data_IF_211607125621
#
_entry.id   IF_211607125621
#
_cell.length_a   1.000
_cell.length_b   1.000
_cell.length_c   1.000
_cell.angle_alpha   90.00
_cell.angle_beta   90.00
_cell.angle_gamma   90.00
#
_symmetry.space_group_name_H-M   'P 1'
#
loop_
_entity.id
_entity.type
_entity.pdbx_description
1 polymer ?
#
# COMPACT_ATOMS: atom_id res chain seq x y z
N UNK A 1 -9.48 38.54 1.59
CA UNK A 1 -10.84 36.83 1.65
C UNK A 1 -9.64 35.83 0.54
N UNK A 2 -9.02 36.31 -0.71
CA UNK A 2 -8.02 35.47 -1.61
C UNK A 2 -6.82 35.19 -1.04
N UNK A 3 -6.31 35.23 -0.30
CA UNK A 3 -5.01 34.97 0.73
C UNK A 3 -5.29 33.71 1.27
N UNK A 4 -6.21 33.38 1.82
CA UNK A 4 -6.80 32.24 2.95
C UNK A 4 -7.08 31.08 2.01
N UNK A 5 -7.70 31.60 0.88
CA UNK A 5 -7.82 30.25 0.03
C UNK A 5 -6.82 29.08 -0.65
N UNK A 6 -5.70 29.79 -0.74
CA UNK A 6 -4.87 29.58 -1.53
C UNK A 6 -4.21 28.21 0.29
N UNK A 7 -4.18 28.14 1.25
CA UNK A 7 -3.66 27.43 2.02
C UNK A 7 -4.26 26.77 2.86
N UNK A 8 -5.79 26.33 2.36
CA UNK A 8 -6.47 25.28 2.56
C UNK A 8 -6.21 24.19 1.52
N UNK A 9 -5.88 24.45 0.09
CA UNK A 9 -5.76 23.72 -1.12
C UNK A 9 -4.35 22.85 -0.94
N UNK A 10 -3.34 23.18 -0.32
CA UNK A 10 -2.07 22.83 -0.41
C UNK A 10 -1.82 21.45 1.43
N UNK A 11 -3.01 21.61 1.99
CA UNK A 11 -3.37 20.64 3.43
C UNK A 11 -3.58 19.44 2.47
N UNK A 12 -4.52 19.45 1.82
CA UNK A 12 -5.12 18.14 1.33
C UNK A 12 -4.43 16.72 0.00
N UNK A 13 -3.54 17.07 -0.36
CA UNK A 13 -2.35 16.37 -1.75
C UNK A 13 -2.13 15.04 -0.83
N UNK A 14 -2.97 14.88 0.71
CA UNK A 14 -2.07 13.54 1.06
C UNK A 14 -3.02 12.60 0.67
N UNK A 15 -3.06 11.37 -0.01
CA UNK A 15 -3.21 10.16 -0.39
C UNK A 15 -4.52 9.56 -0.32
N UNK A 16 -4.64 9.13 -1.66
CA UNK A 16 -5.20 7.58 -1.76
C UNK A 16 -4.76 7.36 -3.03
N UNK A 17 -3.81 7.02 -3.59
CA UNK A 17 -3.81 6.12 -4.95
C UNK A 17 -3.97 5.02 -3.81
N UNK A 18 -3.87 3.31 -4.52
CA UNK A 18 -2.95 2.07 -4.06
C UNK A 18 -1.18 2.51 -4.10
N UNK A 19 -1.23 3.62 -3.13
CA UNK A 19 0.26 3.95 -2.44
C UNK A 19 0.47 2.73 -1.52
N UNK A 20 1.15 2.35 -1.64
CA UNK A 20 2.18 2.18 -0.50
C UNK A 20 2.11 3.02 0.67
N UNK A 21 1.92 2.92 1.49
CA UNK A 21 2.17 3.90 2.64
C UNK A 21 3.30 4.65 2.62
N UNK A 22 4.07 5.61 1.67
CA UNK A 22 5.19 6.15 1.67
C UNK A 22 5.78 6.88 2.61
N UNK A 23 6.58 6.75 3.33
CA UNK A 23 6.57 7.81 4.44
C UNK A 23 8.23 8.87 3.72
N UNK A 24 9.00 10.22 4.10
CA UNK A 24 9.93 10.66 3.92
C UNK A 24 10.63 10.05 4.72
N UNK A 25 10.71 9.16 5.59
CA UNK A 25 10.97 8.83 6.98
C UNK A 25 11.09 7.75 6.98
N UNK A 26 12.63 7.15 7.14
CA UNK A 26 12.54 5.32 7.52
C UNK A 26 12.91 5.14 8.66
N UNK A 27 12.51 4.29 9.26
CA UNK A 27 12.21 3.69 10.75
C UNK A 27 13.79 2.79 11.17
N UNK A 28 14.08 3.22 12.05
CA UNK A 28 15.34 2.15 12.88
C UNK A 28 14.41 1.67 14.44
N UNK A 29 14.01 0.90 14.22
CA UNK A 29 13.58 -0.07 15.37
C UNK A 29 14.50 -0.64 16.31
N UNK A 30 14.69 -0.35 17.83
CA UNK A 30 15.01 -1.31 18.54
C UNK A 30 13.65 -1.47 19.98
N UNK A 31 13.68 -2.81 19.64
CA UNK A 31 12.68 -3.60 21.07
C UNK A 31 13.53 -4.49 21.44
N UNK A 32 13.12 -4.22 22.88
CA UNK A 32 13.68 -5.72 24.07
C UNK A 32 12.81 -6.91 24.01
N UNK A 33 13.01 -7.17 24.44
CA UNK A 33 12.57 -8.66 25.33
C UNK A 33 12.13 -8.38 27.13
N UNK A 34 11.42 -9.03 27.49
CA UNK A 34 10.72 -9.00 28.49
C UNK A 34 11.65 -8.48 29.92
N UNK A 35 12.72 -9.49 29.69
CA UNK A 35 13.47 -9.10 31.06
C UNK A 35 14.41 -8.18 30.50
N UNK A 36 15.07 -7.59 29.44
CA UNK A 36 15.45 -6.56 28.95
C UNK A 36 17.25 -7.09 28.79
N UNK A 37 17.60 -8.43 28.47
CA UNK A 37 18.36 -9.00 28.40
C UNK A 37 18.71 -9.02 27.19
N UNK A 38 17.90 -9.37 26.32
CA UNK A 38 17.64 -8.96 24.89
C UNK A 38 16.91 -7.94 24.20
N UNK A 39 17.78 -7.91 22.36
CA UNK A 39 16.94 -7.11 22.11
C UNK A 39 17.16 -6.99 20.42
N UNK A 40 16.06 -6.34 19.76
CA UNK A 40 16.47 -6.81 18.23
C UNK A 40 16.19 -5.56 17.48
N UNK A 41 17.35 -4.65 16.71
CA UNK A 41 17.72 -3.88 16.17
C UNK A 41 17.27 -4.03 14.60
N UNK A 42 16.09 -3.39 13.97
CA UNK A 42 15.30 -3.33 13.00
C UNK A 42 15.91 -2.44 12.19
N UNK A 43 16.27 -2.60 10.74
CA UNK A 43 16.64 -1.09 9.90
C UNK A 43 15.96 -1.44 8.71
N UNK A 44 15.38 -0.86 7.68
CA UNK A 44 14.65 -0.96 6.79
C UNK A 44 15.68 0.12 5.68
N UNK A 45 15.73 -0.28 4.36
CA UNK A 45 15.86 -0.04 3.32
C UNK A 45 15.32 0.76 2.18
N UNK A 46 13.82 0.94 2.42
CA UNK A 46 12.92 1.55 1.76
C UNK A 46 11.87 2.76 2.65
N UNK A 47 11.30 3.43 2.37
CA UNK A 47 10.33 4.15 3.26
C UNK A 47 8.68 3.82 2.93
N UNK A 48 8.42 2.32 2.45
CA UNK A 48 7.15 1.93 2.42
C UNK A 48 7.04 1.27 2.95
N UNK A 49 5.68 1.29 3.75
CA UNK A 49 5.14 0.69 5.18
C UNK A 49 4.07 -0.75 4.18
N UNK A 50 4.21 -1.64 4.75
CA UNK A 50 5.47 -2.40 5.46
C UNK A 50 6.36 -3.60 4.52
N UNK A 51 7.31 -2.77 4.80
CA UNK A 51 8.23 -3.99 3.60
C UNK A 51 8.69 -4.98 4.53
N UNK A 52 9.65 -5.78 3.97
CA UNK A 52 10.86 -6.88 4.41
C UNK A 52 12.10 -6.54 4.12
N UNK A 53 12.33 -5.46 3.45
CA UNK A 53 13.51 -4.64 2.80
C UNK A 53 14.51 -4.02 3.59
N UNK A 54 15.31 -4.76 4.18
CA UNK A 54 16.49 -4.55 5.60
C UNK A 54 17.15 -5.33 6.11
N UNK A 55 17.54 -5.48 7.19
CA UNK A 55 17.96 -5.95 8.20
C UNK A 55 17.80 -5.65 9.22
N UNK A 56 18.07 -7.36 10.45
CA UNK A 56 17.67 -6.97 11.70
C UNK A 56 18.62 -8.16 12.12
N UNK A 57 19.01 -6.84 13.58
CA UNK A 57 20.21 -7.90 14.25
C UNK A 57 19.56 -7.72 15.61
N UNK A 58 20.15 -9.48 16.27
CA UNK A 58 19.57 -9.71 17.30
C UNK A 58 20.96 -9.47 18.32
N UNK A 59 20.31 -9.01 19.41
CA UNK A 59 21.51 -9.03 20.69
C UNK A 59 21.18 -9.76 22.02
N UNK A 60 22.15 -10.14 22.81
CA UNK A 60 21.96 -10.73 24.11
C UNK A 60 23.03 -10.29 24.89
N UNK A 61 22.92 -9.74 25.87
CA UNK A 61 23.98 -9.46 27.02
C UNK A 61 25.06 -8.32 26.26
N UNK A 62 24.49 -7.94 25.25
CA UNK A 62 25.51 -7.51 24.29
C UNK A 62 26.14 -8.04 23.46
N UNK A 63 26.27 -9.03 23.52
CA UNK A 63 27.07 -10.10 22.02
C UNK A 63 25.35 -10.62 20.57
N UNK A 64 25.96 -9.85 19.56
CA UNK A 64 24.90 -10.53 18.71
C UNK A 64 25.17 -11.64 18.63
N UNK A 65 23.60 -12.08 18.74
CA UNK A 65 23.61 -14.06 17.98
C UNK A 65 23.03 -14.00 16.78
N UNK A 66 22.34 -13.31 15.93
CA UNK A 66 22.47 -13.35 14.67
C UNK A 66 21.63 -12.34 13.71
N UNK A 67 22.36 -12.65 13.00
CA UNK A 67 21.10 -11.13 12.05
C UNK A 67 20.51 -12.05 10.54
N UNK A 68 19.19 -11.22 10.11
CA UNK A 68 18.30 -11.57 9.27
C UNK A 68 18.19 -10.42 8.47
N UNK A 69 18.24 -10.73 7.04
CA UNK A 69 17.91 -10.13 5.28
C UNK A 69 16.88 -9.77 5.80
N UNK A 70 15.47 -9.36 6.74
CA UNK A 70 14.30 -8.37 6.55
C UNK A 70 14.64 -7.10 7.80
N UNK A 71 13.71 -6.24 7.51
CA UNK A 71 13.66 -5.79 8.31
C UNK A 71 11.74 -6.01 9.18
N UNK A 72 11.67 -5.56 10.33
CA UNK A 72 10.61 -5.39 11.17
C UNK A 72 10.16 -3.83 11.54
N UNK A 73 9.40 -3.53 10.63
CA UNK A 73 9.10 -1.63 10.70
C UNK A 73 8.15 -1.67 11.68
N UNK A 74 8.64 -0.29 12.33
CA UNK A 74 7.48 0.04 13.74
C UNK A 74 7.68 1.26 13.60
N UNK A 75 6.17 1.68 13.26
CA UNK A 75 5.88 3.28 13.09
C UNK A 75 4.93 3.83 14.52
N UNK A 76 5.65 4.78 15.25
CA UNK A 76 5.32 5.62 16.34
C UNK A 76 3.38 5.39 16.12
N UNK A 77 2.68 5.96 14.61
CA UNK A 77 0.88 6.36 14.70
C UNK A 77 0.97 4.98 13.95
N UNK A 78 1.39 3.82 13.56
CA UNK A 78 0.95 2.91 12.87
C UNK A 78 0.76 1.48 14.62
N UNK A 79 0.01 0.51 13.54
CA UNK A 79 -0.44 -0.13 14.52
C UNK A 79 0.40 -1.53 14.25
N UNK A 80 2.09 -1.38 14.35
CA UNK A 80 2.71 -2.43 13.82
C UNK A 80 3.16 -2.95 15.62
N UNK A 81 3.17 -4.33 16.08
CA UNK A 81 3.88 -4.42 17.16
C UNK A 81 4.87 -5.75 17.02
N UNK A 82 5.95 -5.62 17.95
CA UNK A 82 7.20 -7.00 17.87
C UNK A 82 7.41 -7.35 19.30
N UNK A 83 7.47 -8.64 19.35
CA UNK A 83 7.79 -9.27 20.45
C UNK A 83 9.08 -10.15 20.62
N UNK A 84 9.56 -10.22 21.40
CA UNK A 84 11.02 -10.92 21.25
C UNK A 84 11.66 -11.62 22.48
N UNK A 85 11.41 -12.75 22.30
CA UNK A 85 11.49 -13.74 23.50
C UNK A 85 12.66 -13.79 24.19
N UNK A 86 12.93 -13.75 25.29
CA UNK A 86 14.00 -13.86 27.13
C UNK A 86 15.33 -14.21 26.62
N UNK A 87 15.08 -15.51 25.42
CA UNK A 87 16.05 -15.76 24.84
C UNK A 87 17.33 -15.31 23.98
N UNK A 88 15.87 -14.48 23.26
CA UNK A 88 16.15 -13.70 21.80
C UNK A 88 16.47 -14.43 20.59
N UNK A 89 15.81 -15.48 20.73
CA UNK A 89 15.53 -16.60 20.05
C UNK A 89 14.22 -16.66 19.23
N UNK A 90 13.37 -15.84 19.42
CA UNK A 90 12.28 -16.43 19.04
C UNK A 90 11.46 -14.86 18.47
N UNK A 91 11.17 -14.27 17.56
CA UNK A 91 10.76 -13.01 17.39
C UNK A 91 9.43 -13.19 16.50
N UNK A 92 8.34 -12.11 17.23
CA UNK A 92 7.07 -12.51 16.97
C UNK A 92 6.48 -10.70 16.11
N UNK A 93 6.05 -10.88 14.98
CA UNK A 93 5.94 -9.47 14.23
C UNK A 93 4.17 -9.52 14.13
N UNK A 94 3.33 -9.06 14.64
CA UNK A 94 1.91 -7.72 14.42
C UNK A 94 2.04 -6.73 13.71
N UNK A 95 0.97 -6.71 12.54
CA UNK A 95 0.44 -6.06 11.80
C UNK A 95 -1.21 -6.23 11.39
N UNK A 96 -1.76 -5.20 11.18
CA UNK A 96 -3.28 -5.38 10.25
C UNK A 96 -3.31 -4.91 8.79
N UNK A 97 -1.82 -4.31 9.10
CA UNK A 97 -1.67 -4.31 7.19
C UNK A 97 -0.66 -5.61 6.05
N UNK A 98 -1.56 -5.69 5.09
CA UNK A 98 -1.30 -7.04 4.33
C UNK A 98 -1.04 -6.31 2.79
N UNK A 99 0.21 -5.55 2.51
CA UNK A 99 0.28 -4.72 1.41
C UNK A 99 1.10 -5.49 0.10
N UNK A 100 1.66 -6.45 0.86
CA UNK A 100 2.01 -8.02 -0.05
C UNK A 100 1.79 -9.15 -0.49
N UNK A 101 2.02 -9.87 -1.47
CA UNK A 101 1.86 -11.34 -1.08
C UNK A 101 3.03 -12.36 -0.61
N UNK A 102 2.39 -13.33 0.04
CA UNK A 102 3.71 -14.55 0.73
C UNK A 102 3.94 -14.49 2.08
N UNK A 103 4.49 -15.34 2.80
CA UNK A 103 4.15 -15.92 3.98
C UNK A 103 4.75 -14.98 5.34
N UNK A 104 5.65 -14.04 4.52
CA UNK A 104 6.55 -13.15 5.17
C UNK A 104 5.53 -11.54 5.60
N UNK A 105 4.56 -11.25 5.00
CA UNK A 105 3.74 -10.37 5.15
C UNK A 105 2.39 -10.71 5.38
N UNK A 106 2.02 -12.09 5.92
CA UNK A 106 1.09 -12.13 7.02
C UNK A 106 0.82 -10.99 8.17
N UNK A 107 -0.63 -11.14 8.81
CA UNK A 107 -0.35 -10.81 9.79
C UNK A 107 0.00 -11.05 11.37
N UNK A 108 0.21 -12.20 11.09
CA UNK A 108 1.10 -12.29 12.23
C UNK A 108 2.43 -13.36 11.40
N UNK A 109 4.17 -12.79 11.66
CA UNK A 109 4.89 -13.53 11.69
C UNK A 109 6.19 -13.94 12.48
N UNK A 110 6.46 -15.75 13.02
CA UNK A 110 7.08 -15.90 13.55
C UNK A 110 8.39 -16.63 13.62
N UNK A 111 9.68 -15.98 13.84
CA UNK A 111 10.94 -16.34 13.13
C UNK A 111 11.30 -16.77 14.56
N UNK A 112 12.31 -18.03 14.73
CA UNK A 112 12.75 -18.46 15.56
C UNK A 112 14.64 -18.69 14.54
N UNK A 113 15.67 -18.42 15.78
CA UNK A 113 16.54 -17.92 15.41
C UNK A 113 17.02 -17.64 13.71
N UNK A 114 16.41 -16.26 13.19
CA UNK A 114 16.22 -15.62 11.91
C UNK A 114 15.32 -16.36 10.83
N UNK A 115 15.07 -17.17 10.90
CA UNK A 115 14.36 -18.13 10.11
C UNK A 115 12.37 -18.06 10.48
N UNK A 116 11.99 -17.99 9.41
CA UNK A 116 10.48 -17.92 9.18
C UNK A 116 9.83 -18.99 9.62
N UNK A 117 9.16 -19.45 10.75
CA UNK A 117 8.53 -20.90 11.44
C UNK A 117 7.28 -20.52 11.20
N UNK A 118 6.41 -20.03 11.38
CA UNK A 118 5.08 -19.86 11.34
C UNK A 118 4.58 -18.62 10.77
N UNK A 119 3.51 -18.69 9.96
CA UNK A 119 3.07 -17.51 9.77
C UNK A 119 0.97 -17.28 9.99
N UNK A 120 0.53 -16.63 9.87
CA UNK A 120 -1.01 -16.25 10.24
C UNK A 120 -1.00 -15.39 9.52
N UNK A 121 -2.22 -15.36 9.00
CA UNK A 121 -3.79 -14.47 9.22
C UNK A 121 -4.09 -13.84 10.23
N UNK A 122 -4.78 -12.57 9.65
CA UNK A 122 -5.94 -12.47 10.47
C UNK A 122 -7.06 -13.15 11.34
N UNK A 123 -7.44 -13.83 10.56
CA UNK A 123 -8.62 -15.00 10.55
C UNK A 123 -7.78 -16.32 11.37
N UNK A 124 -6.84 -16.56 10.82
CA UNK A 124 -6.46 -17.73 11.06
C UNK A 124 -5.67 -17.59 12.98
N UNK A 125 -4.97 -16.40 13.33
CA UNK A 125 -4.75 -16.44 14.08
C UNK A 125 -5.88 -16.44 15.34
N UNK A 126 -6.89 -15.20 14.88
CA UNK A 126 -7.89 -14.46 15.54
C UNK A 126 -9.28 -15.80 15.67
N UNK A 127 -9.36 -16.67 14.32
CA UNK A 127 -10.36 -17.28 15.11
C UNK A 127 -11.56 -16.57 14.64
N UNK A 128 -11.82 -15.00 13.38
CA UNK A 128 -13.11 -14.63 13.45
C UNK A 128 -13.42 -14.86 11.81
N UNK A 129 -14.36 -14.85 11.98
CA UNK A 129 -15.28 -14.71 10.46
C UNK A 129 -15.68 -13.49 9.54
N UNK A 130 -15.59 -13.08 8.69
CA UNK A 130 -15.44 -12.20 8.10
C UNK A 130 -17.01 -11.87 7.02
N UNK A 131 -17.62 -12.87 7.55
CA UNK A 131 -18.99 -12.95 7.07
C UNK A 131 -19.94 -12.30 7.60
N UNK A 132 -19.90 -12.05 9.08
CA UNK A 132 -20.59 -11.64 10.14
C UNK A 132 -20.22 -11.04 11.56
N UNK A 133 -18.75 -10.80 11.08
CA UNK A 133 -17.99 -10.20 12.47
C UNK A 133 -17.09 -9.23 11.83
N UNK A 134 -16.75 -7.92 12.78
CA UNK A 134 -16.01 -7.31 12.28
C UNK A 134 -14.36 -7.49 12.81
N UNK A 135 -13.71 -8.70 11.70
CA UNK A 135 -12.08 -8.71 12.25
C UNK A 135 -11.30 -7.88 11.68
N UNK A 136 -10.72 -7.38 13.41
CA UNK A 136 -8.49 -7.29 12.88
C UNK A 136 -7.86 -7.60 13.29
N UNK A 137 -6.99 -8.23 13.22
CA UNK A 137 -5.99 -8.52 14.16
C UNK A 137 -5.81 -7.94 15.59
N UNK A 138 -5.68 -6.11 15.24
CA UNK A 138 -5.29 -5.54 16.61
C UNK A 138 -6.61 -4.46 16.56
N UNK A 139 -6.87 -4.36 18.09
CA UNK A 139 -7.82 -3.45 18.16
C UNK A 139 -7.54 -1.87 17.77
N UNK A 140 -8.69 -1.29 16.85
CA UNK A 140 -8.86 0.44 16.85
C UNK A 140 -10.12 0.71 16.87
N UNK A 141 -9.72 1.62 17.81
CA UNK A 141 -10.73 2.55 17.61
C UNK A 141 -11.48 2.63 16.16
N UNK A 142 -12.60 2.85 16.46
CA UNK A 142 -12.87 3.46 14.56
C UNK A 142 -13.13 4.82 14.27
N UNK A 143 -12.99 5.39 13.30
CA UNK A 143 -12.52 6.94 13.11
C UNK A 143 -13.77 7.86 13.32
N UNK A 144 -14.61 6.61 13.17
CA UNK A 144 -16.37 7.11 13.87
C UNK A 144 -16.60 7.49 15.00
N UNK A 145 -16.14 6.44 15.90
CA UNK A 145 -16.24 6.52 17.12
C UNK A 145 -15.32 7.71 17.71
N UNK A 146 -14.13 7.73 17.23
CA UNK A 146 -13.78 8.98 17.72
C UNK A 146 -13.86 9.99 17.31
N UNK A 147 -15.06 10.65 16.29
CA UNK A 147 -15.51 11.89 15.85
C UNK A 147 -16.96 11.64 16.85
N UNK A 148 -17.00 10.66 17.54
CA UNK A 148 -18.14 10.58 17.85
C UNK A 148 -18.21 10.96 19.60
N UNK A 149 -17.05 10.45 20.13
CA UNK A 149 -16.47 10.85 21.10
C UNK A 149 -16.26 12.45 21.65
N UNK A 150 -15.15 12.34 20.36
CA UNK A 150 -15.21 13.78 20.21
C UNK A 150 -15.94 15.34 19.98
N UNK A 151 -17.47 14.53 19.30
CA UNK A 151 -18.73 15.64 19.51
C UNK A 151 -19.72 15.19 20.52
N UNK A 152 -19.70 14.18 21.39
CA UNK A 152 -20.59 13.95 22.22
C UNK A 152 -19.89 14.61 23.57
N UNK A 153 -18.70 14.59 23.72
CA UNK A 153 -18.08 15.31 25.34
C UNK A 153 -18.12 13.95 26.54
N UNK A 154 -18.68 12.84 26.34
CA UNK A 154 -18.45 11.56 26.90
C UNK A 154 -17.15 11.32 26.67
N UNK A 155 -16.64 11.25 27.95
CA UNK A 155 -15.27 10.64 27.94
C UNK A 155 -14.51 9.14 27.72
N UNK A 156 -14.28 8.54 26.89
CA UNK A 156 -13.90 7.31 27.49
C UNK A 156 -14.17 6.58 28.46
N UNK A 157 -13.93 5.50 28.75
CA UNK A 157 -13.95 4.76 30.16
C UNK A 157 -12.65 4.51 30.32
N UNK A 158 -12.09 3.82 31.42
CA UNK A 158 -10.68 3.41 31.86
C UNK A 158 -10.36 2.29 30.99
N UNK A 159 -11.60 1.46 30.24
CA UNK A 159 -10.68 0.04 29.73
C UNK A 159 -10.42 0.49 28.16
N UNK A 160 -11.44 1.34 27.51
CA UNK A 160 -11.21 2.27 26.45
C UNK A 160 -10.34 2.71 26.60
N UNK A 161 -9.50 4.15 27.19
CA UNK A 161 -8.24 4.50 27.43
C UNK A 161 -7.27 3.55 27.89
N UNK A 162 -7.00 2.39 28.28
CA UNK A 162 -5.68 1.39 28.32
C UNK A 162 -5.52 0.49 26.84
N UNK A 163 -7.13 0.11 25.77
CA UNK A 163 -6.64 -0.43 24.95
C UNK A 163 -6.13 0.17 24.17
N UNK A 164 -6.26 2.12 24.13
CA UNK A 164 -6.13 2.92 22.96
C UNK A 164 -4.21 2.19 22.43
N UNK A 165 -3.39 2.42 23.97
CA UNK A 165 -2.41 2.24 23.70
C UNK A 165 -1.45 0.47 24.14
N UNK A 166 -2.42 0.01 25.17
CA UNK A 166 -2.32 -1.27 25.39
C UNK A 166 -2.90 -2.45 24.68
N UNK A 167 -3.17 -2.82 23.64
CA UNK A 167 -3.84 -4.18 22.68
C UNK A 167 -3.00 -5.25 22.83
N UNK A 168 -1.41 -5.04 23.20
CA UNK A 168 -0.21 -5.98 23.09
C UNK A 168 0.04 -5.98 24.09
N UNK A 169 -0.01 -7.13 25.25
CA UNK A 169 0.84 -7.18 26.36
C UNK A 169 1.94 -8.14 26.34
N UNK A 170 2.84 -8.65 27.19
CA UNK A 170 3.81 -9.67 27.43
C UNK A 170 4.52 -10.17 29.09
N UNK A 171 3.78 -11.16 29.26
CA UNK A 171 4.02 -11.51 30.62
C UNK A 171 4.16 -12.73 30.87
N UNK A 172 5.10 -13.22 31.67
CA UNK A 172 6.04 -14.39 31.54
C UNK A 172 5.72 -15.47 30.68
N UNK A 173 6.52 -15.06 29.56
CA UNK A 173 6.45 -15.22 28.06
C UNK A 173 5.12 -16.04 27.49
N UNK A 174 4.48 -15.22 27.79
CA UNK A 174 2.88 -14.95 27.18
C UNK A 174 2.70 -13.60 26.32
N UNK A 175 1.89 -13.82 25.45
CA UNK A 175 1.40 -12.84 25.15
C UNK A 175 0.01 -12.43 24.98
N UNK A 176 -0.86 -11.30 25.52
CA UNK A 176 -1.82 -11.03 25.31
C UNK A 176 -2.43 -9.85 24.18
N UNK A 177 -2.67 -10.18 23.23
CA UNK A 177 -3.23 -9.59 22.58
C UNK A 177 -5.16 -9.44 22.35
N UNK A 178 -5.50 -7.88 22.52
CA UNK A 178 -6.97 -8.09 21.90
C UNK A 178 -7.34 -7.35 20.44
N UNK A 179 -8.09 -8.27 19.85
CA UNK A 179 -8.33 -8.10 18.77
C UNK A 179 -9.64 -6.96 18.71
N UNK A 180 -10.25 -6.84 17.34
CA UNK A 180 -11.30 -5.78 17.07
C UNK A 180 -12.62 -6.11 17.60
N UNK A 181 -12.85 -7.49 17.93
CA UNK A 181 -13.74 -7.82 18.41
C UNK A 181 -13.71 -8.18 20.21
N UNK A 182 -12.34 -6.71 20.61
CA UNK A 182 -12.30 -7.41 22.60
C UNK A 182 -12.11 -8.70 22.63
N UNK A 183 -11.28 -9.43 21.26
CA UNK A 183 -11.53 -11.21 21.85
C UNK A 183 -9.76 -10.59 22.53
N UNK A 184 -9.48 -11.05 24.07
CA UNK A 184 -8.09 -11.12 24.46
C UNK A 184 -7.42 -12.61 23.64
N UNK A 185 -6.50 -13.14 23.31
CA UNK A 185 -5.33 -13.95 22.16
C UNK A 185 -4.75 -14.36 23.37
N UNK A 186 -4.19 -15.49 24.14
CA UNK A 186 -3.54 -15.24 24.77
C UNK A 186 -2.38 -16.96 24.06
N UNK A 187 -1.10 -15.93 23.57
CA UNK A 187 -0.19 -16.79 23.08
C UNK A 187 0.67 -17.21 23.60
N UNK A 188 1.28 -18.08 23.41
CA UNK A 188 2.59 -19.13 24.06
C UNK A 188 3.63 -18.63 23.37
N UNK A 189 4.96 -17.89 23.76
CA UNK A 189 6.04 -17.50 22.74
C UNK A 189 6.81 -18.91 22.75
N UNK A 190 6.77 -19.74 23.21
CA UNK A 190 7.79 -20.98 23.94
C UNK A 190 7.41 -22.72 22.55
N UNK A 191 6.20 -22.42 23.09
CA UNK A 191 5.32 -23.76 22.61
C UNK A 191 4.78 -22.91 20.84
N UNK A 192 4.75 -21.76 20.92
CA UNK A 192 4.47 -21.61 19.64
C UNK A 192 2.91 -21.49 19.21
N UNK A 193 1.97 -21.37 20.12
CA UNK A 193 0.42 -21.63 19.94
C UNK A 193 -0.32 -20.89 20.52
N UNK A 194 -1.62 -20.31 19.89
CA UNK A 194 -2.76 -20.28 20.79
C UNK A 194 -3.34 -20.98 22.02
N UNK A 195 -3.72 -20.44 23.04
CA UNK A 195 -3.72 -21.16 24.12
C UNK A 195 -5.47 -21.11 24.36
N UNK A 196 -5.87 -19.83 24.23
CA UNK A 196 -7.15 -19.52 24.61
C UNK A 196 -7.80 -18.25 24.16
N UNK A 197 -9.11 -18.07 23.94
CA UNK A 197 -9.52 -17.08 23.45
C UNK A 197 -10.56 -16.68 25.04
N UNK A 198 -10.56 -15.26 25.34
CA UNK A 198 -11.21 -14.59 26.74
C UNK A 198 -11.82 -13.15 26.04
N UNK A 199 -12.95 -13.02 26.56
CA UNK A 199 -13.55 -11.56 26.98
C UNK A 199 -12.67 -10.54 27.21
N UNK A 200 -12.43 -9.78 26.53
CA UNK A 200 -11.60 -8.54 27.49
C UNK A 200 -12.41 -8.09 28.73
N UNK A 201 -13.61 -7.56 28.81
CA UNK A 201 -14.19 -6.80 29.71
C UNK A 201 -13.86 -7.77 31.03
N UNK A 202 -14.08 -8.60 30.46
CA UNK A 202 -13.59 -10.12 32.20
C UNK A 202 -12.17 -10.08 32.33
N UNK A 203 -11.19 -9.79 31.56
CA UNK A 203 -10.14 -10.20 31.81
C UNK A 203 -8.91 -8.48 32.08
N UNK A 204 -10.09 -7.43 32.01
CA UNK A 204 -9.44 -6.08 32.23
C UNK A 204 -8.48 -5.54 33.60
N UNK A 205 -8.67 -6.50 34.67
CA UNK A 205 -8.16 -6.51 35.89
C UNK A 205 -6.73 -7.04 36.29
N UNK A 206 -7.12 -7.98 35.38
CA UNK A 206 -5.65 -8.85 35.28
C UNK A 206 -4.83 -8.50 34.58
N UNK A 207 -4.97 -7.94 33.22
CA UNK A 207 -4.01 -7.17 32.66
C UNK A 207 -4.07 -5.62 32.45
N UNK A 208 -4.00 -4.81 33.34
CA UNK A 208 -3.90 -3.57 33.87
C UNK A 208 -2.52 -3.45 34.14
N UNK A 209 -2.38 -4.41 35.01
CA UNK A 209 -1.23 -4.53 35.57
C UNK A 209 0.47 -4.87 34.40
N UNK A 210 0.02 -5.48 33.02
CA UNK A 210 1.03 -5.39 32.26
C UNK A 210 1.61 -5.07 31.40
N UNK A 211 2.31 -5.04 30.56
CA UNK A 211 3.32 -3.63 30.16
C UNK A 211 3.28 -4.48 28.69
N UNK A 212 2.95 -3.64 27.71
CA UNK A 212 3.28 -3.62 26.27
C UNK A 212 5.27 -3.91 25.97
N UNK A 213 5.41 -4.57 24.75
CA UNK A 213 6.73 -4.76 24.26
C UNK A 213 7.76 -2.76 24.48
N UNK A 214 8.68 -3.52 25.07
CA UNK A 214 9.64 -2.06 24.78
C UNK A 214 10.01 -1.54 23.39
N UNK A 215 9.53 -0.44 22.56
CA UNK A 215 10.17 -0.33 21.88
C UNK A 215 10.47 1.11 22.16
N UNK A 216 12.35 1.29 21.03
CA UNK A 216 12.40 2.66 20.66
C UNK A 216 12.71 2.92 18.89
N UNK A 217 11.77 4.21 18.74
CA UNK A 217 11.80 4.20 17.46
C UNK A 217 12.43 5.50 16.77
N UNK A 218 13.95 5.25 16.12
CA UNK A 218 14.32 6.64 15.49
C UNK A 218 14.25 6.57 13.79
N UNK A 219 14.17 7.50 13.45
CA UNK A 219 13.85 7.71 11.75
C UNK A 219 15.19 8.18 11.30
N UNK A 220 15.55 8.11 10.01
CA UNK A 220 16.44 8.81 9.11
C UNK A 220 15.71 9.51 7.86
N UNK A 221 15.62 10.25 7.36
CA UNK A 221 15.51 10.70 6.19
C UNK A 221 15.35 10.16 4.70
N UNK A 222 14.82 9.75 4.21
CA UNK A 222 15.02 8.72 2.68
C UNK A 222 15.75 9.88 1.94
N UNK A 223 17.00 9.53 1.29
CA UNK A 223 17.48 10.50 0.16
C UNK A 223 18.57 11.39 1.08
N UNK A 224 18.29 11.03 2.63
CA UNK A 224 18.79 12.24 2.95
C UNK A 224 19.00 13.70 3.39
N UNK A 225 17.50 13.63 2.93
CA UNK A 225 16.47 15.16 2.68
C UNK A 225 17.08 15.83 0.95
N UNK A 226 17.54 15.00 0.54
CA UNK A 226 17.73 15.74 -1.29
C UNK A 226 17.43 14.84 -2.39
N UNK A 227 16.39 15.44 -2.18
CA UNK A 227 15.24 15.36 -3.53
C UNK A 227 16.18 15.79 -4.89
N UNK A 228 17.26 14.28 -5.53
CA UNK A 228 17.36 14.28 -6.77
C UNK A 228 16.31 13.34 -7.69
N UNK A 229 16.16 13.91 -9.09
CA UNK A 229 15.09 12.64 -9.44
C UNK A 229 16.36 11.46 -10.28
N UNK A 230 16.45 10.30 -9.74
CA UNK A 230 17.21 9.30 -10.68
C UNK A 230 17.31 9.24 -11.94
N UNK A 231 16.78 10.02 -12.62
CA UNK A 231 17.57 10.63 -13.79
C UNK A 231 18.38 11.29 -14.17
N UNK A 232 18.42 12.07 -13.52
CA UNK A 232 19.49 13.44 -13.28
C UNK A 232 21.05 13.02 -13.01
N UNK A 233 20.66 11.86 -11.55
CA UNK A 233 22.06 11.48 -11.16
C UNK A 233 22.95 10.68 -12.41
N UNK A 234 24.63 11.55 -12.14
CA UNK A 234 25.11 11.57 -12.88
C UNK A 234 26.20 10.65 -12.77
N UNK A 235 26.56 9.81 -14.28
CA UNK A 235 28.40 9.22 -13.83
C UNK A 235 29.35 9.55 -13.16
N UNK A 236 29.82 9.11 -12.80
CA UNK A 236 31.27 9.79 -12.30
C UNK A 236 32.45 9.89 -12.62
N UNK A 237 32.58 9.10 -14.64
CA UNK A 237 33.09 9.52 -15.21
C UNK A 237 32.82 10.21 -16.39
N UNK A 238 31.80 10.32 -16.69
CA UNK A 238 31.66 11.37 -18.17
C UNK A 238 30.77 12.44 -17.67
N UNK A 239 30.10 12.63 -16.37
CA UNK A 239 29.28 13.69 -16.03
C UNK A 239 28.13 13.79 -16.54
N UNK A 240 27.66 12.25 -17.60
CA UNK A 240 26.17 12.25 -18.18
C UNK A 240 25.25 11.70 -16.89
N UNK A 241 24.11 12.47 -17.20
CA UNK A 241 23.23 12.03 -16.40
C UNK A 241 22.68 10.54 -16.77
N UNK A 242 21.98 10.16 -16.11
CA UNK A 242 21.69 8.23 -16.26
C UNK A 242 20.79 8.72 -17.20
N UNK A 243 19.93 9.36 -17.84
CA UNK A 243 18.93 9.39 -18.16
C UNK A 243 19.80 9.82 -19.51
N UNK A 244 20.97 10.92 -19.60
CA UNK A 244 21.44 11.33 -20.90
C UNK A 244 22.17 9.44 -21.30
N UNK A 245 22.40 8.85 -20.36
CA UNK A 245 23.00 7.81 -20.60
C UNK A 245 22.63 7.11 -21.57
N UNK A 246 21.21 6.35 -20.98
CA UNK A 246 20.32 5.57 -21.47
C UNK A 246 19.94 5.74 -22.86
N UNK A 247 19.99 7.18 -23.09
CA UNK A 247 19.13 7.76 -24.08
C UNK A 247 20.25 7.95 -25.52
N UNK A 248 21.62 7.83 -25.05
CA UNK A 248 22.92 7.50 -25.98
C UNK A 248 22.91 6.28 -26.56
N UNK A 249 22.68 5.28 -25.52
CA UNK A 249 22.86 4.13 -25.71
C UNK A 249 21.94 3.26 -26.74
N UNK A 250 20.36 3.81 -26.59
CA UNK A 250 19.15 3.36 -27.14
C UNK A 250 18.83 4.63 -28.37
N UNK A 251 20.37 4.95 -28.63
CA UNK A 251 19.77 6.19 -30.16
C UNK A 251 18.41 6.95 -29.43
N UNK A 252 17.77 7.22 -28.75
CA UNK A 252 16.89 8.10 -28.49
C UNK A 252 17.20 9.47 -27.96
N UNK A 253 15.46 10.06 -27.66
CA UNK A 253 15.69 11.24 -26.81
C UNK A 253 14.96 11.22 -25.77
N UNK A 254 15.74 11.34 -24.79
CA UNK A 254 15.33 11.85 -23.32
C UNK A 254 14.62 12.87 -23.37
N UNK A 255 13.34 12.77 -22.40
CA UNK A 255 12.24 13.88 -22.56
C UNK A 255 11.56 14.30 -21.26
N UNK A 256 10.63 15.45 -20.89
CA UNK A 256 9.96 15.73 -19.89
C UNK A 256 8.26 15.40 -20.21
N UNK A 257 7.99 15.84 -19.27
CA UNK A 257 6.43 15.83 -19.85
C UNK A 257 6.03 16.41 -20.83
N UNK A 258 6.56 18.08 -21.04
CA UNK A 258 6.40 19.11 -21.90
C UNK A 258 6.45 18.51 -23.23
N UNK A 259 7.21 17.75 -23.49
CA UNK A 259 8.02 17.43 -25.13
C UNK A 259 6.30 17.07 -25.47
N UNK A 260 6.07 18.19 -26.54
CA UNK A 260 4.87 17.62 -28.05
C UNK A 260 4.67 16.67 -28.28
N UNK A 261 5.76 15.78 -28.31
CA UNK A 261 5.39 14.08 -28.37
C UNK A 261 5.85 13.33 -27.51
N UNK A 262 5.40 13.57 -26.24
CA UNK A 262 5.26 12.63 -24.86
C UNK A 262 4.98 11.07 -25.27
N UNK A 263 3.74 11.25 -26.37
CA UNK A 263 2.25 10.30 -25.92
C UNK A 263 3.57 9.04 -27.10
N UNK A 264 4.28 9.18 -27.96
CA UNK A 264 5.25 8.33 -28.54
C UNK A 264 6.36 7.95 -27.50
N UNK A 265 6.00 8.57 -26.52
CA UNK A 265 7.28 7.90 -25.45
C UNK A 265 7.51 6.76 -25.18
N UNK A 266 8.88 5.86 -25.12
CA UNK A 266 8.77 4.81 -23.77
C UNK A 266 9.32 4.88 -22.78
N UNK A 267 9.10 4.06 -21.66
CA UNK A 267 9.41 4.63 -19.78
C UNK A 267 10.17 3.14 -20.38
N UNK A 268 10.97 3.67 -18.89
CA UNK A 268 11.68 2.59 -18.20
C UNK A 268 11.47 2.61 -16.50
N UNK A 269 11.20 1.83 -16.24
CA UNK A 269 10.72 1.78 -14.29
C UNK A 269 11.96 0.51 -13.85
N UNK A 270 12.26 0.78 -13.04
CA UNK A 270 13.41 -0.11 -12.17
C UNK A 270 13.14 -0.56 -10.65
N UNK A 271 13.18 -1.28 -10.71
CA UNK A 271 12.92 -1.88 -9.00
C UNK A 271 13.98 -2.64 -8.43
N UNK A 272 15.12 -2.06 -7.24
CA UNK A 272 16.26 -2.62 -6.77
C UNK A 272 16.90 -1.71 -6.27
N UNK A 273 18.39 -1.97 -5.68
CA UNK A 273 18.96 -1.07 -5.20
C UNK A 273 19.67 0.00 -5.52
N UNK A 274 19.83 1.13 -5.02
CA UNK A 274 20.83 1.75 -5.35
C UNK A 274 21.99 1.81 -4.10
N UNK A 275 23.59 1.31 -4.70
CA UNK A 275 24.09 1.05 -3.16
C UNK A 275 25.39 1.92 -3.43
N UNK A 276 25.40 2.49 -2.04
CA UNK A 276 26.63 3.03 -1.47
C UNK A 276 28.27 3.41 -2.77
N UNK A 277 28.28 2.36 -3.42
CA UNK A 277 29.42 2.52 -4.28
C UNK A 277 29.08 2.85 -5.88
N UNK A 278 27.92 4.15 -5.85
CA UNK A 278 27.06 4.21 -6.79
C UNK A 278 26.52 3.08 -8.04
N UNK A 279 26.25 1.95 -7.90
CA UNK A 279 26.25 0.79 -8.75
C UNK A 279 24.26 0.57 -8.62
N UNK A 280 23.74 -0.09 -9.02
CA UNK A 280 22.39 -0.64 -9.00
C UNK A 280 22.70 -1.80 -8.74
N UNK A 281 22.09 -2.59 -7.78
CA UNK A 281 21.74 -4.54 -7.92
C UNK A 281 19.76 -4.19 -8.22
N UNK A 282 19.91 -4.49 -9.57
CA UNK A 282 18.76 -4.34 -10.07
C UNK A 282 18.28 -5.81 -9.87
N UNK A 283 16.54 -5.58 -9.51
CA UNK A 283 15.90 -6.74 -9.06
C UNK A 283 14.90 -7.35 -10.12
N UNK A 284 14.40 -5.77 -10.89
CA UNK A 284 13.26 -6.02 -11.44
C UNK A 284 13.13 -4.88 -12.89
N UNK A 285 13.38 -4.63 -14.17
CA UNK A 285 13.67 -3.86 -15.19
C UNK A 285 12.30 -3.57 -16.33
N UNK A 286 11.53 -3.15 -16.12
CA UNK A 286 10.55 -3.06 -16.64
C UNK A 286 10.80 -2.08 -17.87
N UNK A 287 11.04 -2.22 -19.00
CA UNK A 287 11.17 -1.93 -20.69
C UNK A 287 10.40 -2.56 -21.51
N UNK A 288 10.03 -1.56 -22.53
CA UNK A 288 9.41 -2.75 -24.03
C UNK A 288 10.62 -2.98 -24.76
N UNK A 289 11.26 -4.26 -24.80
CA UNK A 289 12.19 -4.91 -25.65
C UNK A 289 12.55 -4.55 -27.09
N UNK A 290 11.32 -4.17 -27.76
CA UNK A 290 11.36 -3.91 -29.41
C UNK A 290 11.65 -2.43 -29.55
N UNK A 291 12.60 -2.00 -28.16
CA UNK A 291 12.61 -0.42 -28.28
C UNK A 291 13.87 -0.73 -27.50
N UNK A 292 14.28 -0.99 -26.83
CA UNK A 292 15.47 -1.22 -25.64
C UNK A 292 16.02 -2.14 -25.32
N UNK A 293 17.44 -2.31 -25.55
CA UNK A 293 18.31 -3.63 -25.76
C UNK A 293 18.42 -3.91 -24.05
N UNK A 294 17.82 -4.79 -23.46
CA UNK A 294 17.64 -4.81 -22.04
C UNK A 294 18.91 -4.90 -21.15
N UNK A 295 19.67 -5.42 -22.03
CA UNK A 295 20.99 -6.67 -21.48
C UNK A 295 21.99 -5.03 -21.51
N UNK A 296 22.43 -4.41 -22.49
CA UNK A 296 23.02 -3.38 -22.63
C UNK A 296 22.45 -2.49 -21.56
N UNK A 297 21.27 -2.00 -21.12
CA UNK A 297 20.73 -0.83 -20.07
C UNK A 297 20.93 -1.71 -18.41
N UNK A 298 20.45 -2.77 -18.40
CA UNK A 298 20.59 -3.50 -17.12
C UNK A 298 22.71 -3.52 -17.00
N UNK A 299 23.02 -4.14 -18.14
CA UNK A 299 24.38 -3.91 -17.74
C UNK A 299 25.25 -2.23 -17.38
N UNK A 300 24.80 -1.55 -18.08
CA UNK A 300 25.30 0.07 -18.19
C UNK A 300 24.79 0.33 -16.09
N UNK A 301 23.63 0.39 -15.63
CA UNK A 301 23.18 0.34 -14.90
C UNK A 301 24.00 -0.18 -13.50
N UNK A 302 24.34 -1.62 -13.82
CA UNK A 302 25.19 -2.47 -12.58
C UNK A 302 26.29 -1.96 -12.71
N UNK A 303 27.34 -1.63 -13.89
CA UNK A 303 29.19 -1.70 -14.18
C UNK A 303 29.23 0.13 -14.19
N UNK A 304 28.57 0.70 -13.84
CA UNK A 304 28.55 2.45 -14.07
C UNK A 304 28.75 2.66 -12.62
N UNK A 305 29.27 3.85 -12.48
CA UNK A 305 29.45 4.16 -10.83
C UNK A 305 28.90 5.66 -11.13
N UNK A 306 28.00 5.91 -10.46
CA UNK A 306 27.23 7.13 -10.34
C UNK A 306 27.62 8.21 -8.89
N UNK A 307 27.39 9.13 -9.34
CA UNK A 307 27.60 10.41 -7.91
C UNK A 307 26.62 10.23 -7.11
N UNK A 308 26.35 9.43 -6.02
CA UNK A 308 25.35 9.23 -5.25
C UNK A 308 25.50 9.80 -3.81
N UNK A 309 26.48 11.33 -3.49
CA UNK A 309 27.29 11.61 -2.71
C UNK A 309 25.85 12.20 -1.55
N UNK A 310 26.08 11.83 -0.75
CA UNK A 310 25.00 12.60 0.13
C UNK A 310 23.30 12.12 -0.12
N UNK A 311 22.90 11.05 -1.28
CA UNK A 311 21.62 10.35 -1.07
C UNK A 311 21.79 9.21 -0.86
N UNK A 312 22.73 8.50 -0.10
CA UNK A 312 22.71 7.36 0.81
C UNK A 312 22.33 7.54 2.40
N UNK A 313 21.59 8.01 3.53
CA UNK A 313 21.69 8.10 4.54
C UNK A 313 22.85 7.54 5.44
N UNK A 314 23.56 7.72 6.08
CA UNK A 314 24.58 7.05 6.81
C UNK A 314 24.57 5.78 7.38
N UNK A 315 23.52 5.66 7.73
CA UNK A 315 22.86 4.56 8.58
C UNK A 315 22.56 3.05 7.77
N UNK A 316 22.71 3.37 6.49
CA UNK A 316 22.23 1.90 5.56
C UNK A 316 23.48 2.27 4.87
N UNK A 317 23.76 1.38 4.26
CA UNK A 317 25.18 0.82 2.50
C UNK A 317 24.24 0.83 1.12
N UNK A 318 22.89 0.88 1.23
CA UNK A 318 22.10 0.76 0.14
C UNK A 318 20.12 1.07 0.73
N UNK A 319 19.87 1.58 -0.60
CA UNK A 319 18.61 1.83 -0.52
C UNK A 319 17.76 1.06 -1.86
N UNK A 320 16.90 0.68 -1.07
CA UNK A 320 15.87 0.47 -1.92
C UNK A 320 14.95 1.21 -2.73
N UNK A 321 15.17 1.16 -4.32
CA UNK A 321 14.36 2.18 -5.02
C UNK A 321 13.68 1.92 -6.09
N UNK A 322 12.24 2.15 -6.09
CA UNK A 322 10.79 1.89 -7.11
C UNK A 322 10.81 2.86 -7.77
N UNK A 323 11.25 3.40 -9.29
CA UNK A 323 11.73 4.42 -9.65
C UNK A 323 11.39 4.69 -11.18
N UNK A 324 10.43 5.79 -11.82
CA UNK A 324 10.72 6.11 -13.03
C UNK A 324 11.66 6.77 -13.61
N UNK A 325 12.36 5.82 -14.10
CA UNK A 325 14.01 6.31 -14.62
C UNK A 325 13.90 7.62 -16.14
N UNK A 326 12.93 7.64 -16.71
CA UNK A 326 12.42 8.53 -17.75
C UNK A 326 11.55 8.17 -18.83
N UNK A 327 11.16 9.60 -19.77
CA UNK A 327 10.66 8.79 -21.08
C UNK A 327 11.98 8.87 -22.36
N UNK A 328 11.52 8.05 -23.13
CA UNK A 328 12.74 7.89 -24.03
C UNK A 328 11.63 8.24 -25.55
N UNK A 329 11.76 8.90 -26.10
CA UNK A 329 11.21 8.48 -27.69
C UNK A 329 12.30 9.10 -28.79
N UNK A 330 11.63 8.21 -30.31
CA UNK A 330 12.59 9.02 -31.09
C UNK A 330 12.72 10.28 -31.72
N UNK A 331 14.36 10.26 -32.25
CA UNK A 331 15.10 11.25 -32.38
C UNK A 331 14.22 11.91 -33.55
N UNK A 332 13.67 11.40 -34.71
CA UNK A 332 12.81 11.95 -35.17
C UNK A 332 11.33 12.13 -34.94
N UNK A 333 11.23 13.28 -35.59
CA UNK A 333 9.90 13.98 -35.31
C UNK A 333 8.60 13.17 -36.13
N UNK A 334 8.66 12.67 -36.95
CA UNK A 334 8.30 11.77 -37.91
C UNK A 334 7.52 10.72 -37.41
N UNK A 335 8.96 9.26 -36.91
CA UNK A 335 8.96 8.62 -36.51
C UNK A 335 7.79 8.67 -34.92
N UNK A 336 8.01 9.97 -34.82
CA UNK A 336 6.87 10.04 -33.06
C UNK A 336 5.81 10.34 -33.48
N UNK A 337 5.36 11.03 -34.52
CA UNK A 337 4.17 11.52 -35.18
C UNK A 337 3.50 9.69 -35.47
N UNK A 338 3.94 8.94 -36.05
CA UNK A 338 3.57 7.58 -36.70
C UNK A 338 3.17 6.87 -35.79
N UNK A 339 4.09 6.79 -34.56
CA UNK A 339 4.06 6.15 -33.16
C UNK A 339 2.64 6.43 -32.47
N UNK A 340 2.36 7.57 -33.20
CA UNK A 340 1.18 8.46 -31.68
C UNK A 340 -0.10 7.84 -32.52
N UNK A 341 -0.05 7.65 -33.59
CA UNK A 341 -1.33 7.26 -34.53
C UNK A 341 -1.40 5.99 -34.93
N UNK A 342 -0.40 5.33 -34.60
CA UNK A 342 -0.65 3.66 -34.60
C UNK A 342 -1.15 2.94 -32.38
N UNK A 343 -0.56 3.72 -32.18
CA UNK A 343 -0.92 3.37 -30.39
C UNK A 343 -2.60 4.14 -30.15
N UNK A 344 -3.17 5.34 -31.45
CA UNK A 344 -4.49 5.64 -30.99
C UNK A 344 -5.38 4.45 -32.01
N UNK A 345 -5.01 4.47 -32.84
CA UNK A 345 -5.79 3.14 -33.98
C UNK A 345 -5.59 1.43 -32.81
N UNK A 346 -4.53 1.69 -31.94
CA UNK A 346 -4.58 0.21 -31.44
C UNK A 346 -5.52 0.61 -29.96
N UNK A 347 -5.46 1.62 -29.70
CA UNK A 347 -6.40 1.99 -28.52
C UNK A 347 -7.80 1.89 -28.97
N UNK A 348 -8.19 2.18 -30.05
CA UNK A 348 -9.55 1.90 -30.41
C UNK A 348 -9.74 1.09 -30.76
N UNK A 349 -8.76 -0.33 -31.18
CA UNK A 349 -9.06 -1.43 -31.40
C UNK A 349 -9.69 -2.24 -30.02
N UNK A 350 -8.46 -2.10 -29.20
CA UNK A 350 -8.86 -2.61 -28.07
C UNK A 350 -9.83 -2.18 -27.27
N UNK A 351 -10.50 -0.82 -27.77
CA UNK A 351 -12.32 -0.33 -27.11
C UNK A 351 -13.06 -1.32 -27.88
N UNK A 352 -12.59 -1.15 -29.01
CA UNK A 352 -14.02 -1.54 -29.64
C UNK A 352 -14.21 -4.00 -29.62
N UNK A 353 -13.05 -4.49 -28.94
CA UNK A 353 -12.78 -5.33 -28.42
C UNK A 353 -13.47 -5.38 -26.95
N UNK A 354 -12.97 -4.76 -26.36
CA UNK A 354 -13.47 -4.77 -24.53
C UNK A 354 -14.89 -4.48 -24.77
N UNK A 355 -15.65 -3.82 -25.19
CA UNK A 355 -16.99 -3.43 -24.87
C UNK A 355 -18.52 -4.94 -25.27
N UNK A 356 -17.77 -5.72 -25.67
CA UNK A 356 -17.78 -7.01 -26.27
C UNK A 356 -17.75 -8.10 -25.21
N UNK A 357 -16.47 -7.79 -24.48
CA UNK A 357 -16.10 -8.95 -23.56
C UNK A 357 -17.12 -8.69 -21.98
N UNK A 358 -16.72 -10.46 -21.40
CA UNK A 358 -18.19 -9.92 -20.68
C UNK A 358 -17.24 -9.71 -18.97
N UNK A 359 -15.18 -9.94 -19.94
CA UNK A 359 -14.00 -10.39 -18.87
C UNK A 359 -13.16 -9.69 -19.30
N UNK A 360 -12.37 -8.91 -18.49
CA UNK A 360 -11.18 -8.59 -18.88
C UNK A 360 -10.42 -8.63 -18.06
N UNK A 361 -8.87 -9.29 -18.03
CA UNK A 361 -8.01 -9.92 -17.45
C UNK A 361 -8.43 -10.28 -16.08
N UNK A 362 -9.76 -11.42 -16.25
CA UNK A 362 -9.87 -12.25 -15.27
C UNK A 362 -11.00 -11.48 -14.48
N UNK A 363 -11.38 -10.57 -14.43
CA UNK A 363 -12.24 -9.71 -13.84
C UNK A 363 -13.60 -9.60 -14.31
N UNK A 364 -14.73 -10.10 -14.42
CA UNK A 364 -16.07 -10.04 -14.74
C UNK A 364 -16.22 -8.54 -14.75
N UNK A 365 -16.99 -8.22 -15.94
CA UNK A 365 -17.65 -6.46 -16.36
C UNK A 365 -19.18 -6.37 -16.10
N UNK A 366 -19.52 -5.63 -15.26
CA UNK A 366 -20.73 -5.74 -15.42
C UNK A 366 -21.63 -5.41 -17.31
N UNK A 367 -22.41 -5.95 -16.98
CA UNK A 367 -23.49 -5.36 -18.68
C UNK A 367 -24.15 -4.10 -18.29
N UNK A 368 -24.56 -3.68 -17.06
CA UNK A 368 -25.48 -2.70 -16.40
C UNK A 368 -25.58 -2.28 -15.07
N UNK A 369 -26.56 -1.42 -14.45
CA UNK A 369 -26.51 -1.26 -13.13
C UNK A 369 -27.06 -2.43 -12.05
N UNK A 370 -28.06 -3.39 -12.85
CA UNK A 370 -28.28 -4.64 -11.61
C UNK A 370 -27.05 -5.21 -11.56
N UNK A 371 -26.09 -5.98 -12.37
CA UNK A 371 -25.39 -6.50 -12.28
C UNK A 371 -24.23 -5.80 -11.63
N UNK A 372 -24.33 -4.77 -12.12
CA UNK A 372 -22.67 -3.90 -11.18
C UNK A 372 -22.93 -4.07 -9.66
N UNK A 373 -24.45 -4.22 -9.19
CA UNK A 373 -25.29 -4.29 -7.48
C UNK A 373 -24.90 -5.34 -7.29
N UNK A 374 -25.15 -6.18 -7.85
CA UNK A 374 -24.92 -8.09 -7.72
C UNK A 374 -23.12 -7.79 -7.34
N UNK A 375 -22.63 -7.54 -8.10
CA UNK A 375 -21.07 -7.40 -8.32
C UNK A 375 -20.45 -6.75 -7.05
N UNK A 376 -20.99 -6.14 -6.87
CA UNK A 376 -20.32 -4.78 -5.59
C UNK A 376 -20.64 -6.00 -3.97
N UNK A 377 -22.12 -6.36 -4.07
CA UNK A 377 -22.49 -6.96 -2.99
C UNK A 377 -21.53 -8.36 -2.67
N UNK A 378 -21.27 -8.76 -4.12
CA UNK A 378 -20.19 -10.21 -3.52
C UNK A 378 -18.78 -9.32 -3.44
N UNK A 379 -18.56 -8.20 -3.95
CA UNK A 379 -17.20 -7.93 -3.28
C UNK A 379 -16.69 -7.25 -2.54
N UNK A 380 -17.56 -6.64 -1.60
CA UNK A 380 -17.16 -5.88 -0.69
C UNK A 380 -17.62 -6.66 0.70
N UNK A 381 -16.90 -6.65 1.91
CA UNK A 381 -17.35 -6.89 2.63
C UNK A 381 -18.44 -6.50 3.68
N UNK A 382 -18.77 -7.23 4.72
CA UNK A 382 -19.56 -6.96 5.94
C UNK A 382 -19.82 -5.93 6.27
N UNK A 383 -18.33 -5.40 6.89
CA UNK A 383 -17.41 -3.68 6.97
C UNK A 383 -17.46 -2.67 6.22
N UNK A 384 -17.42 -3.16 4.94
CA UNK A 384 -17.16 -1.87 3.62
C UNK A 384 -18.42 -1.86 3.34
N UNK A 385 -19.82 -2.80 3.36
CA UNK A 385 -20.89 -2.31 3.12
C UNK A 385 -21.58 -1.77 4.02
N UNK A 386 -21.52 -1.62 5.77
CA UNK A 386 -21.65 -0.92 6.67
C UNK A 386 -21.41 0.35 6.86
N UNK A 387 -19.85 0.50 6.01
CA UNK A 387 -19.45 2.23 5.96
C UNK A 387 -20.25 2.95 4.58
N UNK A 388 -20.59 2.11 3.83
CA UNK A 388 -21.18 2.51 2.26
C UNK A 388 -22.28 3.05 2.57
N UNK A 389 -23.46 2.69 3.65
CA UNK A 389 -25.01 3.05 4.16
C UNK A 389 -24.80 3.96 5.03
N UNK A 390 -23.42 4.29 6.59
CA UNK A 390 -23.10 4.90 7.29
C UNK A 390 -22.76 5.94 6.77
N UNK A 391 -22.31 6.73 5.56
CA UNK A 391 -21.53 7.58 4.88
C UNK A 391 -22.54 8.45 4.28
N UNK A 392 -22.79 9.96 5.02
CA UNK A 392 -23.70 11.00 4.24
C UNK A 392 -22.65 11.76 2.84
N UNK A 393 -21.44 11.66 3.16
CA UNK A 393 -20.60 12.57 1.98
C UNK A 393 -19.95 11.26 0.72
N UNK A 394 -20.92 11.84 0.16
CA UNK A 394 -21.32 10.79 -1.68
C UNK A 394 -20.00 11.21 -2.27
N UNK A 395 -18.76 12.45 -2.26
CA UNK A 395 -18.09 12.98 -2.94
C UNK A 395 -17.07 12.02 -2.45
N UNK A 396 -16.84 11.72 -0.90
CA UNK A 396 -15.70 11.09 -0.52
C UNK A 396 -16.03 9.50 -0.66
N UNK A 397 -16.84 9.00 -1.07
CA UNK A 397 -17.14 7.73 -1.60
C UNK A 397 -16.86 7.53 -3.00
N UNK A 398 -17.31 8.62 -3.74
CA UNK A 398 -16.54 8.66 -5.58
C UNK A 398 -15.27 9.02 -5.48
N UNK A 399 -14.53 9.88 -4.77
CA UNK A 399 -13.12 10.30 -4.75
C UNK A 399 -12.21 9.50 -5.80
N UNK A 400 -11.80 9.77 -6.56
CA UNK A 400 -10.08 9.61 -7.00
C UNK A 400 -9.42 9.55 -5.73
N UNK A 401 -9.30 9.12 -4.90
CA UNK A 401 -8.34 9.10 -3.72
C UNK A 401 -8.57 8.24 -3.16
N UNK A 402 -8.98 6.63 -3.63
CA UNK A 402 -9.01 5.61 -3.12
C UNK A 402 -10.17 5.11 -2.45
N UNK A 403 -11.46 6.19 -2.77
CA UNK A 403 -12.57 5.62 -2.62
C UNK A 403 -12.71 4.48 -3.43
N UNK A 404 -14.04 4.08 -3.20
CA UNK A 404 -15.43 2.78 -3.87
C UNK A 404 -14.68 2.74 -5.78
N UNK A 405 -15.79 4.53 -5.57
CA UNK A 405 -15.04 5.27 -6.88
C UNK A 405 -14.21 4.98 -7.87
N UNK A 406 -12.77 5.06 -7.12
CA UNK A 406 -11.59 4.91 -7.98
C UNK A 406 -11.39 3.22 -7.89
N UNK A 407 -12.12 2.38 -7.28
CA UNK A 407 -12.30 0.96 -7.14
C UNK A 407 -12.80 0.57 -8.52
N UNK A 408 -14.11 1.01 -8.69
CA UNK A 408 -15.28 0.33 -9.52
C UNK A 408 -14.32 0.89 -11.16
N UNK A 409 -13.71 2.23 -11.09
CA UNK A 409 -13.40 2.79 -12.23
C UNK A 409 -11.97 1.48 -12.69
N UNK A 410 -11.08 1.42 -11.83
CA UNK A 410 -10.09 0.41 -12.31
C UNK A 410 -10.44 -0.91 -12.47
N UNK A 411 -11.32 -1.24 -11.79
CA UNK A 411 -12.23 -2.92 -11.29
C UNK A 411 -12.62 -3.33 -13.23
N UNK A 412 -13.66 -2.11 -13.45
CA UNK A 412 -14.42 -2.64 -14.62
C UNK A 412 -13.93 -1.49 -15.86
N UNK A 413 -12.70 -1.13 -15.89
CA UNK A 413 -12.36 -0.42 -16.77
C UNK A 413 -12.83 0.29 -17.33
N UNK A 414 -13.66 1.44 -16.67
CA UNK A 414 -14.00 2.76 -17.24
C UNK A 414 -13.56 3.33 -17.70
N UNK A 415 -12.01 3.82 -17.67
CA UNK A 415 -11.04 4.60 -17.98
C UNK A 415 -10.73 4.34 -19.12
N UNK A 416 -10.39 2.90 -19.36
CA UNK A 416 -10.12 2.45 -20.78
C UNK A 416 -11.05 2.50 -21.93
N UNK A 417 -12.37 1.85 -21.39
CA UNK A 417 -13.53 1.64 -22.35
C UNK A 417 -14.08 -0.19 -22.14
N UNK A 418 -14.78 -0.27 -21.41
CA UNK A 418 -15.63 -1.72 -21.46
C UNK A 418 -17.19 -1.78 -21.56
N UNK A 419 -17.75 -2.79 -21.61
CA UNK A 419 -18.57 -3.10 -21.57
C UNK A 419 -19.98 -1.94 -20.74
N UNK A 420 -19.70 -2.08 -19.74
CA UNK A 420 -20.11 -1.19 -18.61
C UNK A 420 -20.25 0.58 -18.82
N UNK A 421 -18.98 0.97 -19.42
CA UNK A 421 -18.69 2.06 -20.19
C UNK A 421 -19.45 2.85 -21.06
N UNK A 422 -19.68 1.50 -21.84
CA UNK A 422 -20.64 1.63 -23.02
C UNK A 422 -22.07 2.00 -23.08
N UNK A 423 -22.42 0.95 -22.10
CA UNK A 423 -23.84 0.96 -21.59
C UNK A 423 -24.67 2.44 -20.71
N UNK A 424 -23.21 3.48 -20.00
CA UNK A 424 -23.21 5.03 -19.74
C UNK A 424 -23.14 5.59 -21.12
N UNK A 425 -22.20 5.25 -22.02
CA UNK A 425 -22.40 6.44 -22.80
C UNK A 425 -23.47 6.32 -23.81
N UNK A 426 -24.34 4.74 -24.40
CA UNK A 426 -25.29 4.82 -24.94
C UNK A 426 -26.78 5.81 -23.94
N UNK A 427 -26.02 6.32 -23.05
CA UNK A 427 -27.48 7.25 -22.30
C UNK A 427 -26.39 8.32 -22.32
N UNK A 428 -25.65 8.70 -23.07
CA UNK A 428 -24.84 9.95 -23.02
C UNK A 428 -24.31 10.73 -21.77
N UNK A 429 -24.02 9.35 -20.99
CA UNK A 429 -23.06 9.89 -19.87
C UNK A 429 -21.80 9.26 -20.15
N UNK A 430 -20.34 10.00 -20.24
CA UNK A 430 -19.07 9.83 -20.43
C UNK A 430 -18.54 10.25 -19.47
N UNK A 431 -18.81 11.17 -18.44
CA UNK A 431 -17.88 11.43 -17.01
C UNK A 431 -17.86 10.31 -16.42
N UNK A 432 -16.54 9.81 -16.35
CA UNK A 432 -15.98 8.65 -15.13
C UNK A 432 -16.18 8.86 -14.35
N UNK A 433 -16.10 9.93 -13.23
CA UNK A 433 -16.65 10.22 -12.23
C UNK A 433 -18.36 10.79 -11.46
N UNK A 434 -19.08 10.65 -12.86
CA UNK A 434 -20.35 10.48 -12.81
C UNK A 434 -20.80 9.07 -12.70
N UNK A 435 -20.37 8.34 -14.05
CA UNK A 435 -20.41 7.09 -13.83
C UNK A 435 -20.38 6.29 -12.51
N UNK A 436 -19.28 6.49 -12.27
CA UNK A 436 -18.84 5.30 -10.63
C UNK A 436 -19.73 6.18 -9.49
N UNK A 437 -20.16 7.32 -9.35
CA UNK A 437 -21.03 8.42 -8.74
C UNK A 437 -22.14 7.37 -8.64
N UNK A 438 -23.01 7.05 -10.00
CA UNK A 438 -24.01 6.63 -10.21
C UNK A 438 -24.32 5.22 -9.62
N UNK A 439 -23.07 4.48 -10.05
CA UNK A 439 -22.83 3.16 -9.79
C UNK A 439 -22.81 3.03 -8.04
N UNK A 440 -22.22 4.24 -7.52
CA UNK A 440 -22.05 4.18 -6.25
C UNK A 440 -24.36 4.64 -5.11
N UNK A 441 -24.61 5.47 -6.05
CA UNK A 441 -25.72 6.23 -5.60
C UNK A 441 -26.83 4.57 -5.65
N UNK A 442 -26.80 3.56 -6.18
CA UNK A 442 -28.11 2.71 -7.15
C UNK A 442 -27.17 1.31 -5.70
N UNK A 443 -26.11 1.47 -5.67
CA UNK A 443 -25.81 0.70 -4.75
C UNK A 443 -25.74 0.56 -3.18
N UNK A 444 -26.09 1.90 -2.86
CA UNK A 444 -26.69 2.10 -1.78
C UNK A 444 -28.32 2.25 -1.61
N UNK A 445 -28.92 2.58 -2.65
CA UNK A 445 -30.44 2.35 -2.54
C UNK A 445 -30.67 0.55 -2.68
N UNK A 446 -29.46 -0.19 -3.23
CA UNK A 446 -29.80 -1.69 -3.02
C UNK A 446 -29.04 -2.18 -1.88
N UNK A 447 -28.39 -1.60 -1.62
CA UNK A 447 -28.34 -2.01 0.13
C UNK A 447 -29.32 -1.76 1.39
N UNK A 448 -30.21 -0.46 0.91
CA UNK A 448 -31.36 0.20 1.79
C UNK A 448 -32.82 -0.80 1.37
N UNK A 449 -32.54 -1.88 0.36
CA UNK A 449 -33.19 -2.91 0.17
C UNK A 449 -34.41 -2.64 -1.18
N UNK A 450 -33.85 -1.50 -1.64
CA UNK A 450 -34.51 -1.06 -3.24
C UNK A 450 -33.38 -1.61 -3.96
N UNK A 451 -34.11 -3.02 -4.64
CA UNK A 451 -33.49 -3.81 -5.36
C UNK A 451 -34.18 -3.19 -6.93
N UNK A 452 -34.73 -2.38 -7.09
CA UNK A 452 -35.56 -2.07 -8.27
C UNK A 452 -35.04 -0.36 -8.72
N UNK A 453 -34.50 0.01 -7.98
CA UNK A 453 -34.10 1.73 -7.91
C UNK A 453 -33.47 1.99 -9.19
N UNK A 454 -32.83 0.81 -10.13
CA UNK A 454 -31.91 1.15 -11.48
C UNK A 454 -33.06 1.02 -12.10
N UNK A 455 -34.37 0.22 -12.37
CA UNK A 455 -35.36 0.26 -13.05
C UNK A 455 -35.55 1.98 -13.20
N UNK A 456 -35.57 2.88 -12.29
CA UNK A 456 -36.62 3.64 -12.64
C UNK A 456 -35.21 4.87 -12.90
N UNK A 457 -34.09 4.40 -12.69
CA UNK A 457 -32.73 5.64 -13.48
C UNK A 457 -32.74 4.81 -14.68
N UNK A 458 -32.82 3.62 -15.26
CA UNK A 458 -32.98 3.18 -16.72
C UNK A 458 -34.20 3.41 -17.41
N UNK A 459 -35.25 3.98 -16.88
CA UNK A 459 -36.31 4.60 -17.87
C UNK A 459 -36.15 6.50 -17.64
N UNK A 460 -35.86 6.59 -16.69
CA UNK A 460 -35.51 8.53 -16.83
C UNK A 460 -33.78 8.72 -17.62
N UNK A 461 -33.29 8.09 -18.10
CA UNK A 461 -31.98 8.23 -18.76
C UNK A 461 -32.19 7.49 -19.55
N UNK A 462 -33.24 7.01 -20.69
CA UNK A 462 -33.28 6.23 -21.48
C UNK A 462 -32.32 6.48 -22.88
N UNK A 463 -31.63 4.93 -23.48
CA UNK A 463 -30.42 5.09 -24.81
C UNK A 463 -30.56 5.96 -25.51
N UNK A 464 -29.97 6.73 -25.46
CA UNK A 464 -29.73 7.39 -26.78
C UNK A 464 -29.46 7.13 -28.55
N UNK A 465 -29.97 7.20 -29.53
CA UNK A 465 -30.74 6.24 -30.69
C UNK A 465 -29.37 6.14 -31.60
#
# INVERSE_FOLDING_TARGET
>A
MKKLLCLILIIFLGYNLKAQATSSKVPISITYSENGQAFIKSTSYDHEIATTRGFSEVYKNGEKLYTLNRSFDLYKNAKFRLVLSNDGSTIIYFTNHKNYEGDDFNNVTIYKNGKLVESYSTSEFTNCNYSNEDCGLIYTQSQIERIATLKSGIPDNEKEIFLKNNFLLVNNGFIYLVDQRKQVIKYDIEQLKVIKLFDFDGMFDFLKDFSPPQSNIEYFDYYNGKYIALSDVKEIKSNKTIAKGIANLSKLKYIDYDDKYYKASNKIDLEGYLVRGGTFEVEKLVIDTTVFDRELILGYLQNTHFDVDGMIPKEVDRLFINSFFGRFRPKSITKSRDLIKERRALRLENYRRDILLDSINGIYIPKNIYEANVALDNFLSYHAKKQVLEKENQWMLNSHMGGLGMTIKYRWHINEGSRLSYYFNKRDIYDRDEISGILIMQYINWLNGDKESYKIWEEENPMIK
#
